data_IF_250667016288
#
_entry.id   IF_250667016288
#
_cell.length_a   1.000
_cell.length_b   1.000
_cell.length_c   1.000
_cell.angle_alpha   90.00
_cell.angle_beta   90.00
_cell.angle_gamma   90.00
#
_symmetry.space_group_name_H-M   'P 1'
#
loop_
_entity.id
_entity.type
_entity.pdbx_description
1 polymer ?
#
# COMPACT_ATOMS: atom_id res chain seq x y z
N UNK A 1 17.75 1.64 -10.13
CA UNK A 1 16.87 0.76 -9.48
C UNK A 1 16.09 -0.30 -10.52
N UNK A 2 15.90 -1.31 -10.37
CA UNK A 2 15.21 -2.09 -11.14
C UNK A 2 14.28 -2.82 -10.16
N UNK A 3 12.41 -3.25 -10.12
CA UNK A 3 12.09 -3.81 -9.66
C UNK A 3 11.39 -4.93 -10.34
N UNK A 4 11.40 -6.30 -10.31
CA UNK A 4 11.40 -7.54 -11.19
C UNK A 4 10.05 -7.39 -10.84
N UNK A 5 9.15 -8.27 -12.34
CA UNK A 5 7.88 -8.65 -12.38
C UNK A 5 7.59 -9.42 -10.78
N UNK A 6 6.93 -9.87 -10.42
CA UNK A 6 6.23 -10.15 -9.15
C UNK A 6 6.75 -9.92 -7.37
N UNK A 7 7.78 -8.79 -7.83
CA UNK A 7 8.02 -8.71 -6.01
C UNK A 7 7.80 -7.84 -5.55
N UNK A 8 7.46 -8.20 -4.30
CA UNK A 8 6.61 -7.05 -3.10
C UNK A 8 8.10 -6.34 -3.11
N UNK A 9 7.84 -4.94 -2.93
CA UNK A 9 8.80 -3.48 -2.69
C UNK A 9 8.67 -2.92 -1.22
N UNK A 10 9.36 -2.77 -0.22
CA UNK A 10 8.98 -2.40 0.76
C UNK A 10 9.61 -0.43 0.52
N UNK A 11 9.06 0.38 0.83
CA UNK A 11 9.20 2.20 0.54
C UNK A 11 9.20 2.46 1.69
N UNK A 12 10.28 2.86 2.78
CA UNK A 12 10.51 3.17 4.14
C UNK A 12 11.13 4.65 4.22
N UNK A 13 10.79 5.49 5.27
CA UNK A 13 12.12 6.61 5.43
C UNK A 13 10.66 7.19 6.66
N UNK A 14 11.54 8.32 7.54
CA UNK A 14 10.92 9.01 8.49
C UNK A 14 9.77 9.77 7.26
N UNK A 15 8.99 10.55 8.83
CA UNK A 15 7.95 11.19 7.82
C UNK A 15 9.03 12.69 7.44
N UNK A 16 8.55 12.84 6.24
CA UNK A 16 9.14 13.80 5.16
C UNK A 16 10.03 13.18 4.32
N UNK A 17 10.02 12.16 4.21
CA UNK A 17 11.43 11.82 3.38
C UNK A 17 11.01 11.15 1.60
N UNK A 18 10.30 12.17 1.65
CA UNK A 18 10.01 11.71 -0.02
C UNK A 18 8.84 10.36 -0.17
N UNK A 19 8.65 9.60 0.68
CA UNK A 19 7.61 8.52 0.13
C UNK A 19 6.34 8.65 -0.50
N UNK A 20 5.64 9.50 0.12
CA UNK A 20 4.80 10.06 -0.76
C UNK A 20 4.72 10.42 -2.48
N UNK A 21 5.95 11.50 -1.94
CA UNK A 21 6.49 12.15 -3.42
C UNK A 21 7.44 10.68 -4.58
N UNK A 22 7.14 9.74 -4.01
CA UNK A 22 8.13 8.65 -4.98
C UNK A 22 6.91 7.87 -5.25
N UNK A 23 5.76 7.72 -4.42
CA UNK A 23 4.46 6.98 -4.85
C UNK A 23 3.90 8.02 -6.32
N UNK A 24 3.72 9.25 -6.13
CA UNK A 24 3.15 10.01 -6.88
C UNK A 24 4.08 9.98 -8.06
N UNK A 25 5.11 10.17 -8.34
CA UNK A 25 5.91 9.90 -9.41
C UNK A 25 5.82 8.98 -9.96
N UNK A 26 5.68 7.77 -9.10
CA UNK A 26 5.41 6.50 -9.79
C UNK A 26 4.02 6.53 -10.53
N UNK A 27 3.02 6.74 -10.09
CA UNK A 27 1.67 6.99 -10.46
C UNK A 27 1.24 7.93 -11.38
N UNK A 28 3.34 8.79 -12.03
CA UNK A 28 2.52 9.80 -13.27
C UNK A 28 2.17 10.91 -12.68
N UNK A 29 1.76 10.95 -11.26
CA UNK A 29 1.10 12.47 -11.04
C UNK A 29 2.35 13.59 -11.15
N UNK A 30 3.16 13.49 -10.28
CA UNK A 30 4.58 14.16 -10.65
C UNK A 30 5.29 14.12 -11.41
N UNK A 31 5.88 14.36 -12.02
CA UNK A 31 7.23 14.20 -13.09
C UNK A 31 8.77 14.21 -12.10
N UNK A 32 9.74 13.33 -11.95
CA UNK A 32 10.97 13.32 -11.38
C UNK A 32 11.81 14.36 -12.42
N UNK A 33 12.63 15.31 -11.30
CA UNK A 33 13.30 16.29 -11.53
C UNK A 33 14.31 15.59 -12.76
N UNK A 34 14.89 14.21 -12.51
CA UNK A 34 15.86 13.84 -13.43
C UNK A 34 15.61 12.18 -13.61
N UNK A 35 16.23 11.55 -14.97
CA UNK A 35 15.52 10.29 -15.17
C UNK A 35 13.99 9.91 -15.49
N UNK A 36 13.74 8.77 -15.74
CA UNK A 36 12.35 8.76 -15.78
C UNK A 36 12.16 6.84 -15.52
N UNK A 37 10.73 6.74 -15.02
CA UNK A 37 10.12 5.37 -14.95
C UNK A 37 10.09 4.92 -16.11
N UNK A 38 10.64 3.47 -16.19
CA UNK A 38 10.49 2.49 -17.42
C UNK A 38 9.82 1.44 -16.97
N UNK A 39 8.22 1.86 -18.00
CA UNK A 39 7.22 0.42 -17.45
C UNK A 39 7.85 -0.80 -19.02
N UNK A 40 7.34 -1.96 -18.52
CA UNK A 40 7.28 -3.16 -19.77
C UNK A 40 6.11 -2.65 -20.40
N UNK A 41 6.62 -3.10 -21.27
CA UNK A 41 5.24 -2.64 -22.55
C UNK A 41 4.59 -1.00 -22.54
N UNK A 42 5.50 0.09 -22.15
CA UNK A 42 4.82 1.21 -22.06
C UNK A 42 3.72 1.45 -21.86
N UNK A 43 3.13 0.48 -20.89
CA UNK A 43 1.89 1.19 -20.07
C UNK A 43 1.82 1.24 -18.68
N UNK A 44 2.00 3.08 -18.25
CA UNK A 44 2.03 2.94 -16.99
C UNK A 44 0.30 2.93 -16.26
N UNK A 45 -0.80 2.37 -17.10
CA UNK A 45 -1.87 2.64 -16.74
C UNK A 45 -2.26 1.77 -16.40
N UNK A 46 -1.76 0.50 -16.00
CA UNK A 46 -2.26 -1.01 -15.21
C UNK A 46 -1.47 -0.88 -13.71
N UNK A 47 -1.74 0.33 -12.99
CA UNK A 47 -1.75 0.31 -11.88
C UNK A 47 -2.83 0.40 -10.66
N UNK A 48 -2.89 -0.32 -10.27
CA UNK A 48 -4.13 -0.12 -9.01
C UNK A 48 -3.39 0.27 -7.47
N UNK A 49 -4.40 1.25 -7.00
CA UNK A 49 -3.93 2.12 -6.10
C UNK A 49 -4.51 2.26 -4.34
N UNK A 50 -4.34 2.03 -3.54
CA UNK A 50 -4.25 2.19 -2.09
C UNK A 50 -3.72 3.65 -1.89
N UNK A 51 -4.26 4.93 -1.29
CA UNK A 51 -3.95 6.24 -1.25
C UNK A 51 -3.73 5.60 0.49
N UNK A 52 -3.52 6.87 0.58
CA UNK A 52 -3.58 7.65 2.38
C UNK A 52 -5.16 7.55 2.52
N UNK A 53 -5.70 7.12 3.80
CA UNK A 53 -6.87 7.14 4.24
C UNK A 53 -7.90 8.32 4.22
N UNK A 54 -6.80 9.36 4.70
CA UNK A 54 -7.29 11.01 4.81
C UNK A 54 -7.68 11.73 3.70
N UNK A 55 -7.40 11.28 2.50
CA UNK A 55 -7.43 11.80 1.11
C UNK A 55 -9.48 11.46 1.01
N UNK A 56 -10.11 10.48 1.78
CA UNK A 56 -10.94 9.97 1.31
C UNK A 56 -11.98 10.97 2.52
N UNK A 57 -13.03 11.92 1.74
CA UNK A 57 -14.31 12.21 2.32
C UNK A 57 -15.01 10.89 2.51
N UNK A 58 -15.63 10.62 4.23
CA UNK A 58 -16.36 10.29 4.38
C UNK A 58 -17.42 10.73 4.48
N UNK A 59 -17.67 11.97 4.43
CA UNK A 59 -19.32 12.43 4.54
C UNK A 59 -20.15 12.25 3.11
N UNK A 60 -19.44 11.82 1.98
CA UNK A 60 -19.40 11.84 0.68
C UNK A 60 -20.75 11.06 0.33
N UNK A 61 -21.95 11.40 -0.24
CA UNK A 61 -22.97 10.60 -0.39
C UNK A 61 -22.85 9.12 -0.91
N UNK A 62 -22.23 7.78 -0.90
CA UNK A 62 -21.52 6.56 -1.06
C UNK A 62 -21.85 5.86 -0.74
N UNK A 63 -22.24 4.78 -1.05
CA UNK A 63 -22.71 3.28 -0.83
C UNK A 63 -21.39 2.79 -0.90
N UNK A 64 -20.90 1.63 -0.03
CA UNK A 64 -20.12 0.73 0.35
C UNK A 64 -19.68 -0.33 -1.25
N UNK A 65 -20.81 -0.57 -1.99
CA UNK A 65 -20.63 -0.91 -3.20
C UNK A 65 -20.57 0.02 -4.41
N UNK A 66 -21.08 1.14 -4.48
CA UNK A 66 -20.27 2.48 -5.20
C UNK A 66 -18.83 2.45 -5.41
N UNK A 67 -17.98 2.64 -3.45
CA UNK A 67 -16.80 3.04 -3.21
C UNK A 67 -16.14 1.66 -4.07
N UNK A 68 -16.31 0.36 -3.62
CA UNK A 68 -15.97 -0.64 -4.32
C UNK A 68 -16.16 -0.64 -5.89
N UNK A 69 -17.31 -0.23 -6.39
CA UNK A 69 -17.39 -0.27 -8.18
C UNK A 69 -16.51 1.08 -9.01
N UNK A 70 -15.77 1.92 -8.14
CA UNK A 70 -14.88 2.87 -8.64
C UNK A 70 -13.88 2.16 -8.93
N UNK A 71 -13.02 0.97 -8.81
CA UNK A 71 -12.07 0.05 -9.00
C UNK A 71 -12.76 -0.27 -10.48
N UNK A 72 -13.49 0.17 -10.84
CA UNK A 72 -13.65 -0.48 -12.56
C UNK A 72 -13.72 0.49 -13.57
N UNK A 73 -13.75 1.78 -12.99
CA UNK A 73 -14.05 3.59 -13.10
C UNK A 73 -12.88 3.86 -14.49
N UNK A 74 -11.73 3.05 -14.82
CA UNK A 74 -10.87 3.47 -15.68
C UNK A 74 -11.37 2.90 -17.12
N UNK A 75 -11.10 3.77 -18.24
CA UNK A 75 -12.13 3.55 -19.11
C UNK A 75 -13.44 3.13 -19.04
N UNK A 76 -14.18 3.15 -18.51
CA UNK A 76 -15.33 2.74 -18.05
C UNK A 76 -16.68 4.94 -18.96
N UNK A 77 -17.03 3.70 -19.95
CA UNK A 77 -18.34 4.35 -20.22
C UNK A 77 -19.59 4.81 -19.20
N UNK A 78 -19.75 6.47 -19.53
CA UNK A 78 -20.69 6.57 -18.14
C UNK A 78 -21.99 5.13 -17.50
N UNK A 79 -21.81 4.96 -18.69
CA UNK A 79 -23.66 3.83 -18.26
C UNK A 79 -22.84 2.65 -18.36
N UNK A 80 -22.09 2.22 -17.82
CA UNK A 80 -21.51 0.57 -17.23
C UNK A 80 -21.38 0.87 -15.92
N UNK A 81 -21.24 2.39 -15.30
CA UNK A 81 -21.25 2.40 -13.97
C UNK A 81 -22.19 1.50 -13.05
N UNK A 82 -23.07 1.48 -13.21
CA UNK A 82 -24.33 0.90 -12.46
C UNK A 82 -24.50 -0.57 -13.23
N UNK A 83 -23.39 -1.12 -13.99
CA UNK A 83 -23.34 -2.08 -14.01
C UNK A 83 -22.65 -3.20 -12.93
N UNK A 84 -21.36 -2.30 -12.75
CA UNK A 84 -20.26 -2.61 -12.20
C UNK A 84 -20.49 -2.97 -10.69
N UNK A 85 -21.40 -2.04 -10.06
CA UNK A 85 -21.90 -2.04 -8.41
C UNK A 85 -23.05 -3.16 -8.32
N UNK A 86 -23.20 -3.95 -8.96
CA UNK A 86 -24.26 -5.63 -9.52
C UNK A 86 -23.39 -6.49 -9.81
N UNK A 87 -22.23 -6.45 -9.98
CA UNK A 87 -21.58 -7.78 -10.63
C UNK A 87 -21.34 -8.60 -9.36
N UNK A 88 -20.80 -9.90 -10.37
CA UNK A 88 -20.33 -11.02 -9.45
C UNK A 88 -19.16 -10.95 -8.83
N UNK A 89 -18.27 -9.97 -9.73
CA UNK A 89 -16.70 -9.68 -9.55
C UNK A 89 -16.74 -8.83 -8.20
N UNK A 90 -17.89 -7.88 -8.18
CA UNK A 90 -18.15 -6.69 -6.94
C UNK A 90 -17.99 -7.31 -5.48
N UNK A 91 -19.37 -8.48 -5.85
CA UNK A 91 -19.79 -9.41 -4.54
C UNK A 91 -18.49 -10.38 -4.25
N UNK A 92 -17.52 -10.93 -5.28
CA UNK A 92 -16.12 -11.77 -5.36
C UNK A 92 -15.21 -10.68 -3.98
N UNK A 93 -15.12 -9.86 -4.89
CA UNK A 93 -14.06 -8.55 -4.17
C UNK A 93 -14.87 -8.12 -2.64
N UNK A 94 -15.88 -7.81 -2.48
CA UNK A 94 -16.18 -7.76 -1.16
C UNK A 94 -16.45 -8.99 -0.29
N UNK A 95 -16.57 -10.35 -1.18
CA UNK A 95 -16.03 -11.09 0.26
C UNK A 95 -14.96 -11.52 0.43
N UNK A 96 -13.79 -11.91 -0.14
CA UNK A 96 -12.50 -11.19 0.15
C UNK A 96 -12.08 -10.61 1.17
N UNK A 97 -12.93 -9.38 1.45
CA UNK A 97 -12.62 -8.72 2.70
C UNK A 97 -13.61 -8.55 3.23
N UNK A 98 -14.91 -9.46 3.65
CA UNK A 98 -15.48 -9.30 5.13
C UNK A 98 -16.31 -8.29 4.97
N UNK A 99 -17.38 -8.26 3.84
CA UNK A 99 -17.82 -6.73 3.32
C UNK A 99 -19.52 -6.95 3.01
N UNK A 100 -19.74 -8.24 2.43
CA UNK A 100 -20.69 -8.84 1.74
C UNK A 100 -22.12 -7.70 2.71
N UNK A 101 -21.97 -8.25 3.83
CA UNK A 101 -23.64 -7.80 5.13
C UNK A 101 -23.41 -5.96 5.00
N UNK A 102 -22.69 -5.07 4.48
CA UNK A 102 -22.66 -3.76 4.52
C UNK A 102 -22.82 -3.08 3.07
N UNK A 103 -22.85 -4.30 2.27
CA UNK A 103 -22.87 -3.27 0.54
C UNK A 103 -23.75 -2.45 0.40
N UNK A 104 -25.14 -2.33 0.82
CA UNK A 104 -25.88 -1.05 0.38
C UNK A 104 -25.56 0.17 1.85
N UNK A 105 -24.96 0.09 2.81
CA UNK A 105 -25.00 0.90 3.77
C UNK A 105 -23.92 2.32 3.08
N UNK A 106 -24.70 3.46 3.91
CA UNK A 106 -23.63 4.36 3.42
C UNK A 106 -21.84 4.38 4.07
N UNK A 107 -21.25 4.88 3.01
CA UNK A 107 -19.80 4.60 3.50
C UNK A 107 -19.79 5.18 5.51
N UNK A 108 -20.09 6.69 5.45
CA UNK A 108 -19.81 7.53 6.64
C UNK A 108 -20.09 5.99 7.47
N UNK A 109 -20.75 5.47 7.89
CA UNK A 109 -20.96 4.57 9.19
C UNK A 109 -20.42 3.46 9.42
N UNK A 110 -19.32 3.52 8.28
CA UNK A 110 -18.53 2.49 8.36
C UNK A 110 -17.35 2.72 9.59
N UNK A 111 -17.04 1.32 10.40
CA UNK A 111 -15.62 1.64 10.94
C UNK A 111 -14.80 1.70 10.44
N UNK A 112 -13.37 2.01 11.13
CA UNK A 112 -11.58 2.31 10.22
C UNK A 112 -11.59 1.17 9.55
N UNK A 113 -11.67 -0.03 10.27
CA UNK A 113 -11.33 -1.21 9.24
C UNK A 113 -12.02 -1.75 8.20
N UNK A 114 -13.48 -1.13 8.59
CA UNK A 114 -14.66 -1.48 7.34
C UNK A 114 -14.19 -0.65 6.36
N UNK A 115 -13.98 0.40 6.31
CA UNK A 115 -13.74 1.10 5.33
C UNK A 115 -11.92 1.25 4.44
N UNK A 116 -10.90 0.50 5.63
CA UNK A 116 -10.19 -0.03 4.85
C UNK A 116 -10.15 -0.99 3.77
N UNK A 117 -10.80 -2.27 4.21
CA UNK A 117 -11.40 -3.05 3.64
C UNK A 117 -12.12 -2.56 2.71
N UNK A 118 -12.79 -1.97 2.45
CA UNK A 118 -13.88 -1.51 1.34
C UNK A 118 -12.64 -0.93 0.57
N UNK A 119 -11.93 -0.30 0.15
CA UNK A 119 -10.55 0.66 0.09
C UNK A 119 -9.53 -0.67 -0.50
N UNK A 120 -9.52 -1.75 -0.53
CA UNK A 120 -8.72 -2.67 -0.72
C UNK A 120 -9.90 -3.57 -1.58
N UNK A 121 -10.95 -3.72 -1.64
CA UNK A 121 -11.67 -4.10 -2.61
C UNK A 121 -11.90 -3.72 -3.45
N UNK A 122 -11.86 -2.16 -3.68
CA UNK A 122 -11.41 -1.17 -4.83
C UNK A 122 -10.57 -1.37 -5.56
N UNK A 123 -9.15 -1.72 -4.92
CA UNK A 123 -8.02 -1.91 -5.47
C UNK A 123 -7.94 -3.23 -5.70
N UNK A 124 -8.78 -4.34 -5.31
CA UNK A 124 -9.40 -5.84 -6.27
C UNK A 124 -10.01 -5.49 -7.02
N UNK A 125 -10.95 -4.49 -7.36
CA UNK A 125 -11.57 -4.42 -9.22
C UNK A 125 -10.88 -3.69 -10.22
N UNK A 126 -9.95 -3.28 -9.14
CA UNK A 126 -8.89 -2.68 -10.30
C UNK A 126 -8.08 -3.31 -11.48
N UNK A 127 -7.98 -4.47 -10.73
CA UNK A 127 -7.00 -5.81 -11.27
C UNK A 127 -6.09 -5.57 -12.21
N UNK A 128 -4.74 -5.30 -11.64
CA UNK A 128 -3.87 -4.98 -12.15
C UNK A 128 -2.63 -5.63 -12.10
N UNK A 129 -1.93 -5.46 -12.64
CA UNK A 129 -0.16 -6.15 -12.38
C UNK A 129 0.52 -5.68 -11.91
N UNK A 130 0.28 -4.52 -11.27
CA UNK A 130 1.34 -4.16 -10.50
C UNK A 130 0.02 -2.67 -9.95
N UNK A 131 0.68 -3.57 -8.24
CA UNK A 131 -0.57 -2.50 -6.91
C UNK A 131 0.93 -1.76 -6.12
N UNK A 132 0.18 -0.47 -5.68
CA UNK A 132 0.93 0.64 -5.23
C UNK A 132 -0.02 0.89 -3.54
N UNK A 133 0.95 0.45 -2.57
CA UNK A 133 -0.28 0.57 -1.46
C UNK A 133 0.39 1.41 -0.49
N UNK A 134 -0.24 3.17 -0.36
CA UNK A 134 0.50 3.70 0.74
C UNK A 134 -0.38 3.79 2.17
N UNK A 135 0.55 3.07 3.10
CA UNK A 135 0.43 3.25 4.83
C UNK A 135 -1.12 2.19 4.41
N UNK A 136 -0.98 0.94 4.36
CA UNK A 136 -2.33 0.27 3.95
C UNK A 136 -2.97 -0.31 5.42
N UNK A 137 -1.84 0.08 6.66
CA UNK A 137 -2.17 -0.79 7.88
C UNK A 137 -2.61 0.10 8.98
N UNK A 138 -2.27 1.28 8.37
CA UNK A 138 -2.66 2.90 9.22
C UNK A 138 -3.91 2.75 9.95
N UNK A 139 -3.59 2.61 11.38
CA UNK A 139 -5.33 2.50 12.53
C UNK A 139 -5.93 1.83 11.98
N UNK A 140 -5.23 0.57 12.14
CA UNK A 140 -6.73 -0.84 11.75
C UNK A 140 -6.35 -1.79 13.17
N UNK A 141 -7.19 -2.43 13.30
CA UNK A 141 -7.03 -3.61 14.35
C UNK A 141 -6.36 -5.08 13.90
N UNK A 142 -5.93 -5.86 14.67
CA UNK A 142 -5.12 -6.86 14.16
C UNK A 142 -5.71 -8.09 13.46
N UNK A 143 -7.29 -7.91 13.60
CA UNK A 143 -8.03 -8.71 12.78
C UNK A 143 -8.12 -8.41 10.88
N UNK A 144 -7.92 -7.39 10.85
CA UNK A 144 -8.14 -6.86 9.74
C UNK A 144 -7.16 -6.18 8.97
N UNK A 145 -5.60 -5.95 10.09
CA UNK A 145 -4.07 -5.90 9.60
C UNK A 145 -4.24 -7.45 8.96
N UNK A 146 -4.23 -8.95 9.54
CA UNK A 146 -4.12 -9.94 9.10
C UNK A 146 -4.25 -10.63 7.99
N UNK A 147 -5.74 -9.79 7.75
CA UNK A 147 -6.70 -10.27 6.52
C UNK A 147 -6.04 -9.19 5.04
N UNK A 148 -5.40 -8.29 5.29
CA UNK A 148 -5.32 -7.46 4.41
C UNK A 148 -3.88 -7.79 4.28
N UNK A 149 -3.23 -8.68 4.93
CA UNK A 149 -1.92 -8.61 4.59
C UNK A 149 -1.94 -9.99 3.88
N UNK A 150 -2.81 -11.45 4.41
CA UNK A 150 -3.00 -12.27 3.43
C UNK A 150 -3.51 -11.95 1.93
N UNK A 151 -4.08 -10.85 1.68
CA UNK A 151 -4.66 -10.87 0.10
C UNK A 151 -3.66 -10.40 -0.81
N UNK A 152 -2.55 -9.65 0.27
CA UNK A 152 -1.33 -9.12 -0.03
C UNK A 152 -0.82 -10.26 -0.70
N UNK A 153 -0.16 -10.91 -0.07
CA UNK A 153 0.83 -12.34 0.05
C UNK A 153 0.16 -12.85 -1.49
N UNK A 154 -1.30 -12.69 -1.60
CA UNK A 154 -2.14 -13.62 -2.35
C UNK A 154 -1.40 -12.70 -4.11
N UNK A 155 -1.82 -11.39 -4.17
CA UNK A 155 -1.09 -10.94 -4.92
C UNK A 155 -0.31 -11.08 -5.53
N UNK A 156 1.20 -11.34 -4.40
CA UNK A 156 2.30 -11.53 -4.86
C UNK A 156 2.34 -13.25 -5.61
N UNK A 157 1.95 -13.89 -4.84
CA UNK A 157 1.63 -15.21 -5.09
C UNK A 157 0.80 -15.48 -6.92
N UNK A 158 0.27 -14.72 -6.94
CA UNK A 158 -0.65 -14.34 -8.33
C UNK A 158 0.73 -13.90 -9.10
N UNK A 159 1.76 -13.57 -8.87
CA UNK A 159 2.93 -12.78 -10.20
C UNK A 159 2.51 -11.37 -10.22
N UNK A 160 1.43 -10.43 -9.13
CA UNK A 160 1.80 -9.20 -9.05
C UNK A 160 3.00 -8.71 -8.75
N UNK A 161 3.03 -7.58 -9.01
CA UNK A 161 4.20 -6.70 -8.36
C UNK A 161 3.84 -5.72 -7.33
N UNK A 162 4.10 -5.93 -6.29
CA UNK A 162 3.21 -5.01 -4.86
C UNK A 162 4.39 -3.82 -4.62
N UNK A 163 4.10 -2.47 -4.49
CA UNK A 163 4.86 -1.33 -3.95
C UNK A 163 4.02 -1.11 -2.59
N UNK A 164 5.04 -1.42 -1.25
CA UNK A 164 4.60 -1.01 -0.31
C UNK A 164 4.77 0.03 0.84
N UNK A 165 4.39 1.10 0.96
CA UNK A 165 4.86 1.95 1.57
C UNK A 165 4.49 1.75 3.12
N UNK A 166 5.33 1.15 4.34
CA UNK A 166 5.12 0.91 5.51
C UNK A 166 6.28 1.60 6.37
N UNK A 167 5.83 1.08 7.78
CA UNK A 167 6.55 1.60 8.85
C UNK A 167 6.82 0.58 9.69
N UNK A 168 6.61 -0.26 9.56
CA UNK A 168 6.65 -2.00 10.46
C UNK A 168 7.84 -2.76 9.53
N UNK A 169 8.91 -2.45 10.07
CA UNK A 169 10.08 -3.31 9.72
C UNK A 169 9.31 -4.88 9.90
N UNK A 170 8.78 -5.29 10.63
CA UNK A 170 8.60 -6.78 10.60
C UNK A 170 8.23 -7.20 9.49
N UNK A 171 7.37 -6.82 8.87
CA UNK A 171 6.52 -7.22 7.95
C UNK A 171 7.54 -7.04 6.58
N UNK A 172 8.63 -5.84 6.51
CA UNK A 172 9.15 -5.73 5.48
C UNK A 172 10.03 -6.98 5.83
N UNK A 173 10.68 -7.15 7.23
CA UNK A 173 11.99 -8.71 6.99
C UNK A 173 11.15 -9.66 6.79
N UNK A 174 9.83 -10.19 6.59
CA UNK A 174 9.54 -11.31 6.39
C UNK A 174 9.15 -11.33 5.30
N UNK A 175 8.34 -10.44 4.54
CA UNK A 175 7.48 -10.60 3.38
C UNK A 175 8.01 -10.02 2.28
N UNK A 176 8.82 -8.85 2.45
CA UNK A 176 9.29 -8.11 0.68
C UNK A 176 10.28 -8.60 0.29
N UNK A 177 10.79 -8.67 -0.76
CA UNK A 177 11.91 -8.92 -1.67
C UNK A 177 12.75 -8.03 -1.80
N UNK A 178 12.24 -6.82 -1.65
CA UNK A 178 13.53 -5.96 -1.66
C UNK A 178 12.98 -4.65 -0.93
N UNK A 179 13.66 -3.54 -0.23
CA UNK A 179 13.56 -2.50 0.41
C UNK A 179 13.86 -1.18 -0.27
N UNK A 180 13.49 0.01 -0.17
CA UNK A 180 13.73 1.19 -0.71
C UNK A 180 13.90 1.97 0.76
N UNK A 181 14.96 2.36 1.49
CA UNK A 181 14.56 3.48 2.18
C UNK A 181 15.32 4.76 1.82
N UNK A 182 14.11 5.79 2.50
CA UNK A 182 14.57 7.22 1.55
C UNK A 182 14.94 7.82 3.01
N UNK A 183 15.96 8.53 2.83
CA UNK A 183 16.55 9.83 4.17
C UNK A 183 16.24 11.16 2.47
N UNK A 184 16.83 12.18 3.62
CA UNK A 184 16.95 13.50 3.01
C UNK A 184 17.43 13.77 2.09
N UNK A 185 18.89 13.14 1.96
CA UNK A 185 19.74 13.63 0.69
C UNK A 185 20.04 12.05 0.15
N UNK A 186 19.67 10.66 0.33
CA UNK A 186 20.11 9.55 -0.15
C UNK A 186 18.75 8.70 0.15
N UNK A 187 18.61 7.81 -0.97
CA UNK A 187 18.31 6.17 -0.81
C UNK A 187 18.95 5.54 -0.91
N UNK A 188 18.27 4.41 -0.13
CA UNK A 188 19.05 3.25 -0.33
C UNK A 188 18.26 1.72 -0.55
N UNK A 189 18.77 1.05 -1.67
CA UNK A 189 18.06 -0.07 -2.28
C UNK A 189 18.84 -1.00 -2.32
N UNK A 190 17.95 -2.19 -2.01
CA UNK A 190 18.53 -3.56 -1.76
C UNK A 190 17.62 -4.61 -1.26
N UNK A 191 18.18 -5.79 -0.66
CA UNK A 191 17.33 -6.98 0.36
C UNK A 191 16.90 -6.09 1.11
N UNK A 192 15.90 -6.42 1.86
CA UNK A 192 15.98 -5.66 3.01
C UNK A 192 16.65 -6.06 4.12
N UNK A 193 17.33 -7.18 4.74
CA UNK A 193 18.38 -7.01 5.44
C UNK A 193 19.64 -6.47 5.48
N UNK A 194 20.23 -6.09 4.10
CA UNK A 194 21.07 -5.19 3.70
C UNK A 194 20.58 -3.63 3.62
N UNK A 195 19.46 -3.43 3.21
CA UNK A 195 18.87 -2.25 3.47
C UNK A 195 18.40 -1.25 5.38
N UNK A 196 18.61 -2.31 5.59
CA UNK A 196 17.46 -2.10 7.30
C UNK A 196 18.37 -2.24 8.48
N UNK A 197 19.86 -2.36 7.96
CA UNK A 197 20.84 -2.65 8.76
C UNK A 197 20.37 -0.70 10.15
N UNK A 198 20.83 -0.95 11.51
CA UNK A 198 20.87 0.23 12.01
C UNK A 198 21.58 1.23 11.98
N UNK A 199 22.43 1.22 10.87
CA UNK A 199 23.48 2.26 10.38
C UNK A 199 22.68 2.70 9.28
N UNK A 200 22.19 2.01 8.36
CA UNK A 200 21.26 3.15 7.55
C UNK A 200 20.47 3.76 7.86
N UNK A 201 19.65 3.23 9.19
CA UNK A 201 18.13 3.23 9.63
C UNK A 201 18.58 4.89 10.30
N UNK A 202 20.05 5.32 11.20
CA UNK A 202 19.98 5.90 11.45
C UNK A 202 20.73 7.41 10.70
N UNK A 203 21.54 6.88 9.60
CA UNK A 203 22.09 7.83 8.35
C UNK A 203 21.04 8.29 7.42
N UNK A 204 19.70 7.88 7.31
CA UNK A 204 19.06 8.69 7.13
C UNK A 204 17.53 9.03 7.88
N UNK A 205 17.60 9.23 9.15
CA UNK A 205 16.74 9.90 10.15
C UNK A 205 15.36 8.61 10.42
N UNK A 206 15.54 7.44 9.56
CA UNK A 206 14.49 6.99 10.53
C UNK A 206 14.53 6.50 12.04
N UNK A 207 15.81 5.98 12.41
CA UNK A 207 15.62 6.35 13.99
C UNK A 207 16.55 6.92 14.17
N UNK A 208 16.19 7.31 15.70
CA UNK A 208 17.46 8.23 16.52
C UNK A 208 18.40 7.36 17.14
N UNK A 209 19.74 8.16 17.22
CA UNK A 209 21.00 7.31 18.08
C UNK A 209 20.45 6.74 19.39
N UNK A 210 19.80 7.54 19.95
CA UNK A 210 19.29 7.59 21.30
C UNK A 210 18.84 6.34 20.83
N UNK A 211 17.55 6.04 20.23
CA UNK A 211 16.73 4.82 20.26
C UNK A 211 17.56 3.73 19.57
N UNK A 212 18.64 3.54 18.97
CA UNK A 212 19.36 2.93 17.91
C UNK A 212 19.81 2.24 19.21
N UNK A 213 20.96 3.03 20.26
CA UNK A 213 21.57 2.62 21.34
C UNK A 213 21.09 1.74 22.46
N UNK A 214 19.51 2.38 22.52
CA UNK A 214 18.87 2.01 23.46
C UNK A 214 18.07 0.20 22.81
N UNK A 215 18.05 -0.47 21.59
CA UNK A 215 17.59 -1.20 21.20
C UNK A 215 19.19 -2.75 21.13
N UNK A 216 19.45 -1.99 20.80
CA UNK A 216 21.30 -2.73 20.81
C UNK A 216 20.99 -3.41 22.93
N UNK A 217 21.27 -1.96 23.04
CA UNK A 217 21.27 -2.13 24.97
C UNK A 217 20.16 -3.28 24.84
N UNK A 218 19.14 -3.56 24.75
CA UNK A 218 17.76 -4.43 25.34
C UNK A 218 18.13 -5.67 24.60
N UNK A 219 18.51 -5.78 23.48
CA UNK A 219 18.77 -6.94 22.50
C UNK A 219 17.49 -7.10 21.72
N UNK A 220 16.63 -5.98 21.68
CA UNK A 220 15.59 -6.01 20.59
C UNK A 220 15.25 -5.89 19.45
N UNK A 221 14.63 -7.10 18.80
CA UNK A 221 14.55 -7.36 17.49
C UNK A 221 14.17 -5.84 16.97
N UNK A 222 14.63 -5.53 15.65
CA UNK A 222 14.15 -4.24 14.77
C UNK A 222 12.64 -3.98 14.24
N UNK A 223 12.16 -5.99 14.36
CA UNK A 223 11.09 -6.18 13.65
C UNK A 223 9.81 -6.12 14.81
N UNK A 224 10.12 -5.67 16.26
CA UNK A 224 8.82 -5.81 17.13
C UNK A 224 8.70 -4.49 17.92
N UNK A 225 9.56 -3.12 17.18
CA UNK A 225 8.82 -1.89 17.09
C UNK A 225 7.43 -1.72 17.31
N UNK A 226 7.11 -1.49 18.03
CA UNK A 226 5.21 -1.03 17.96
C UNK A 226 5.19 0.54 17.72
N UNK A 227 5.33 1.59 17.32
CA UNK A 227 4.91 2.79 17.28
C UNK A 227 4.28 3.16 18.53
N UNK A 228 4.28 3.56 20.01
CA UNK A 228 4.31 4.09 20.95
C UNK A 228 3.06 5.55 20.11
#
# INVERSE_FOLDING_TARGET
MDIPAGTMLAVLGANGSGKSTFIKALLGVVSPLSGKFIWPHQNPHAIAYLGQRTEFDQLFPLRVRDLIAMGKWRGARFWSRRSWAHSDELLDAARRVDLEGVLNEPMHILSGGQLQRALFARVIMQDAPFVVLDEPFAAIDHKTERLLQELILEWREEGRTVVLAVHDLSIVLRHCDAALLLGEDRATYGAPGEVLTTQNLIDQGYLSRDRAAWIVDHQVPLGLQRSA
#
